data_IF_144041235969
#
_entry.id   IF_144041235969
#
_cell.length_a   1.000
_cell.length_b   1.000
_cell.length_c   1.000
_cell.angle_alpha   90.00
_cell.angle_beta   90.00
_cell.angle_gamma   90.00
#
_symmetry.space_group_name_H-M   'P 1'
#
loop_
_entity.id
_entity.type
_entity.pdbx_description
1 polymer ?
#
# COMPACT_ATOMS: atom_id res chain seq x y z
N UNK A 1 -22.27 25.70 -11.98
CA UNK A 1 -23.21 25.27 -10.84
C UNK A 1 -21.75 25.27 -9.88
N UNK A 2 -22.11 26.36 -9.05
CA UNK A 2 -20.94 26.41 -7.72
C UNK A 2 -21.88 27.13 -6.52
N UNK A 3 -21.84 26.81 -5.43
CA UNK A 3 -22.64 27.08 -4.17
C UNK A 3 -23.54 26.49 -3.40
N UNK A 4 -22.59 24.63 -3.72
CA UNK A 4 -23.37 23.66 -2.95
C UNK A 4 -22.53 22.95 -1.34
N UNK A 5 -21.77 24.65 -0.90
CA UNK A 5 -20.26 24.55 0.23
C UNK A 5 -19.86 22.98 0.17
N UNK A 6 -19.23 22.78 -0.92
CA UNK A 6 -18.31 21.68 -0.99
C UNK A 6 -17.26 21.91 -0.71
N UNK A 7 -16.22 21.10 -0.10
CA UNK A 7 -14.90 21.66 -0.19
C UNK A 7 -13.60 20.50 -0.66
N UNK A 8 -12.85 20.50 -1.50
CA UNK A 8 -12.25 20.09 -2.29
C UNK A 8 -11.09 20.50 -1.33
N UNK A 9 -10.76 19.06 -1.04
CA UNK A 9 -8.77 18.67 -0.31
C UNK A 9 -8.39 17.66 -1.19
N UNK A 10 -7.02 18.53 -0.95
CA UNK A 10 -5.61 17.52 -1.59
C UNK A 10 -4.97 16.87 -0.94
N UNK A 11 -4.35 16.16 -0.82
CA UNK A 11 -2.84 15.29 0.13
C UNK A 11 -2.30 14.97 -0.34
N UNK A 12 -0.96 15.63 0.33
CA UNK A 12 0.52 14.57 0.28
C UNK A 12 0.31 13.74 1.18
N UNK A 13 1.29 12.68 1.29
CA UNK A 13 1.56 11.64 1.54
C UNK A 13 2.69 11.84 3.03
N UNK A 14 2.47 11.87 3.92
CA UNK A 14 3.36 12.36 4.81
C UNK A 14 3.73 11.09 6.13
N UNK A 15 4.85 10.87 6.87
CA UNK A 15 4.73 9.98 7.63
C UNK A 15 4.65 10.23 9.17
N UNK A 16 4.20 11.05 9.65
CA UNK A 16 4.32 11.84 10.52
C UNK A 16 3.20 10.99 11.51
N UNK A 17 2.47 9.93 11.15
CA UNK A 17 1.23 9.24 11.87
C UNK A 17 1.78 7.77 11.81
N UNK A 18 3.15 7.44 11.30
CA UNK A 18 3.93 6.35 11.59
C UNK A 18 3.74 5.80 12.78
N UNK A 19 4.15 6.33 14.13
CA UNK A 19 4.07 5.56 15.50
C UNK A 19 2.58 5.25 15.33
N UNK A 20 1.54 5.63 15.82
CA UNK A 20 0.20 5.61 15.82
C UNK A 20 0.11 4.12 14.78
N UNK A 21 0.20 4.28 13.72
CA UNK A 21 -0.05 3.18 12.81
C UNK A 21 0.14 2.11 13.15
N UNK A 22 1.87 2.23 13.45
CA UNK A 22 2.53 0.92 14.02
C UNK A 22 1.40 0.43 15.07
N UNK A 23 1.38 0.89 15.78
CA UNK A 23 0.53 0.97 17.57
C UNK A 23 -1.01 -0.22 17.37
N UNK A 24 -1.43 0.45 16.40
CA UNK A 24 -2.91 0.36 16.09
C UNK A 24 -2.24 -1.12 15.46
N UNK A 25 -1.74 -1.50 14.48
CA UNK A 25 -1.14 -2.91 14.05
C UNK A 25 -0.85 -3.54 14.70
N UNK A 26 -0.05 -3.21 16.16
CA UNK A 26 0.51 -4.30 17.46
C UNK A 26 -1.18 -4.54 18.14
N UNK A 27 -1.77 -4.03 18.51
CA UNK A 27 -2.90 -3.75 19.09
C UNK A 27 -3.95 -4.72 17.98
N UNK A 28 -3.33 -5.29 16.81
CA UNK A 28 -4.49 -6.06 16.48
C UNK A 28 -5.76 -5.45 15.62
N UNK A 29 -5.85 -4.08 15.81
CA UNK A 29 -6.89 -3.20 15.46
C UNK A 29 -6.41 -2.96 14.01
N UNK A 30 -5.71 -3.02 13.11
CA UNK A 30 -5.38 -2.96 11.97
C UNK A 30 -4.45 -4.30 10.95
N UNK A 31 -5.22 -5.08 10.53
CA UNK A 31 -4.84 -5.94 9.96
C UNK A 31 -4.33 -5.32 8.19
N UNK A 32 -3.00 -5.77 8.15
CA UNK A 32 -2.39 -5.00 6.87
C UNK A 32 -2.37 -6.16 5.67
N UNK A 33 -2.15 -7.35 6.68
CA UNK A 33 -1.32 -8.45 6.05
C UNK A 33 -2.16 -9.15 4.76
N UNK A 34 -3.17 -8.76 4.77
CA UNK A 34 -4.24 -9.01 3.20
C UNK A 34 -4.08 -7.95 2.11
N UNK A 35 -2.95 -6.83 2.63
CA UNK A 35 -3.09 -6.27 0.88
C UNK A 35 -1.86 -6.64 0.85
N UNK A 36 -1.06 -7.65 1.42
CA UNK A 36 0.35 -7.99 0.51
C UNK A 36 -0.15 -9.15 -0.16
N UNK A 37 -0.41 -9.32 -1.59
CA UNK A 37 -1.28 -10.25 -2.35
C UNK A 37 -0.03 -10.88 -2.92
N UNK A 38 1.05 -10.38 -3.09
CA UNK A 38 2.02 -11.59 -3.97
C UNK A 38 3.67 -11.36 -3.44
N UNK A 39 4.64 -11.79 -3.37
CA UNK A 39 5.74 -11.91 -2.67
C UNK A 39 6.90 -12.51 -3.82
N UNK A 40 7.86 -11.81 -4.02
CA UNK A 40 9.06 -12.07 -4.68
C UNK A 40 10.42 -12.20 -4.32
N UNK A 41 11.39 -12.76 -4.56
CA UNK A 41 12.61 -12.86 -4.04
C UNK A 41 13.45 -11.50 -4.61
N UNK A 42 14.37 -10.89 -4.44
CA UNK A 42 14.91 -9.37 -5.08
C UNK A 42 15.91 -10.25 -6.14
N UNK A 43 16.41 -11.43 -6.28
CA UNK A 43 16.75 -11.85 -7.46
C UNK A 43 15.54 -12.09 -8.36
N UNK A 44 14.67 -11.73 -8.56
CA UNK A 44 13.48 -11.88 -9.40
C UNK A 44 12.25 -10.22 -9.25
N UNK A 45 12.96 -9.03 -8.83
CA UNK A 45 12.62 -7.71 -8.89
C UNK A 45 11.72 -7.47 -10.00
N UNK A 46 12.43 -7.94 -10.92
CA UNK A 46 11.95 -7.28 -12.40
C UNK A 46 10.54 -7.88 -13.10
N UNK A 47 10.47 -9.18 -12.01
CA UNK A 47 8.68 -9.62 -12.49
C UNK A 47 7.84 -9.20 -11.18
N UNK A 48 8.12 -8.93 -10.51
CA UNK A 48 7.67 -8.02 -9.24
C UNK A 48 6.80 -6.95 -10.02
N UNK A 49 7.57 -6.05 -10.82
CA UNK A 49 7.44 -4.70 -11.83
C UNK A 49 6.61 -4.87 -12.65
N UNK A 50 6.91 -5.70 -13.29
CA UNK A 50 6.16 -5.99 -14.70
C UNK A 50 4.65 -6.80 -14.05
N UNK A 51 4.08 -7.45 -13.41
CA UNK A 51 3.12 -7.91 -12.55
C UNK A 51 2.58 -6.79 -11.89
N UNK A 52 3.35 -6.00 -11.20
CA UNK A 52 2.58 -4.69 -10.62
C UNK A 52 2.11 -3.20 -12.02
N UNK A 53 3.08 -3.44 -12.62
CA UNK A 53 2.64 -2.42 -13.69
C UNK A 53 1.25 -2.72 -14.49
N UNK A 54 1.24 -4.05 -14.98
CA UNK A 54 0.36 -4.83 -16.02
C UNK A 54 -0.98 -5.05 -15.13
N UNK A 55 -0.98 -4.93 -13.30
CA UNK A 55 -2.43 -5.37 -12.78
C UNK A 55 -2.36 -6.49 -13.01
N UNK A 56 -1.59 -7.68 -13.13
CA UNK A 56 -2.08 -8.58 -13.84
C UNK A 56 -2.33 -9.58 -12.09
N UNK A 57 -3.06 -10.58 -12.32
CA UNK A 57 -2.89 -11.32 -11.22
C UNK A 57 -4.04 -10.99 -10.06
N UNK A 58 -4.83 -9.68 -9.95
CA UNK A 58 -5.55 -9.18 -9.29
C UNK A 58 -4.39 -8.68 -8.34
N UNK A 59 -3.50 -8.12 -8.79
CA UNK A 59 -2.36 -7.35 -7.77
C UNK A 59 -2.51 -6.56 -6.85
N UNK A 60 -2.19 -6.17 -5.92
CA UNK A 60 -3.10 -5.39 -4.51
C UNK A 60 -1.46 -4.61 -4.40
N UNK A 61 -0.57 -5.51 -4.06
CA UNK A 61 0.86 -4.76 -3.05
C UNK A 61 1.76 -6.18 -3.66
N UNK A 62 2.68 -6.07 -4.02
CA UNK A 62 3.78 -7.27 -4.45
C UNK A 62 5.00 -6.52 -2.43
N UNK A 63 5.18 -8.00 -1.93
CA UNK A 63 6.57 -7.30 -1.25
C UNK A 63 7.45 -7.96 -1.58
N UNK A 64 8.92 -7.69 -1.61
CA UNK A 64 9.83 -8.26 -1.72
C UNK A 64 10.70 -8.61 -0.61
N UNK A 65 11.80 -9.62 -0.55
CA UNK A 65 12.57 -10.34 0.51
C UNK A 65 13.94 -10.43 0.09
N UNK A 66 14.50 -10.41 0.83
CA UNK A 66 16.31 -10.56 0.35
C UNK A 66 16.50 -12.02 0.29
N UNK A 67 17.45 -12.73 -0.64
CA UNK A 67 17.70 -13.92 -0.83
C UNK A 67 18.67 -14.65 0.52
#
# INVERSE_FOLDING_TARGET
MYGKNLTFKTGGVDACDCDKIMQLISEGRIDTTHLITHRFPLSRIQEAYDLFANRSDGVIKTAIYPD
#
